data_IF_296632065803
#
_entry.id   IF_296632065803
#
_cell.length_a   1.000
_cell.length_b   1.000
_cell.length_c   1.000
_cell.angle_alpha   90.00
_cell.angle_beta   90.00
_cell.angle_gamma   90.00
#
_symmetry.space_group_name_H-M   'P 1'
#
loop_
_entity.id
_entity.type
_entity.pdbx_description
1 polymer ?
#
# COMPACT_ATOMS: atom_id res chain seq x y z
N UNK A 1 -1.37 -20.30 -34.25
CA UNK A 1 -0.55 -20.94 -35.16
C UNK A 1 0.99 -21.38 -34.18
N UNK A 2 1.30 -20.86 -32.93
CA UNK A 2 2.35 -21.07 -31.84
C UNK A 2 2.28 -23.19 -30.93
N UNK A 3 1.15 -23.21 -30.74
CA UNK A 3 0.88 -24.46 -30.29
C UNK A 3 1.34 -25.71 -31.00
N UNK A 4 1.03 -25.56 -32.39
CA UNK A 4 1.39 -26.45 -33.55
C UNK A 4 2.51 -26.92 -33.58
N UNK A 5 3.34 -25.58 -33.63
CA UNK A 5 5.09 -25.26 -34.18
C UNK A 5 5.75 -26.13 -32.91
N UNK A 6 4.81 -26.18 -31.92
CA UNK A 6 6.07 -26.49 -30.32
C UNK A 6 5.50 -28.09 -30.41
N UNK A 7 4.44 -28.66 -30.60
CA UNK A 7 3.89 -30.54 -30.99
C UNK A 7 5.30 -30.86 -31.91
N UNK A 8 5.08 -30.32 -33.51
CA UNK A 8 6.23 -30.75 -34.19
C UNK A 8 7.66 -30.47 -33.62
N UNK A 9 8.03 -29.93 -32.98
CA UNK A 9 9.50 -29.42 -32.65
C UNK A 9 9.58 -30.73 -31.38
N UNK A 10 8.41 -30.93 -30.36
CA UNK A 10 8.84 -31.59 -29.46
C UNK A 10 8.91 -33.37 -29.89
N UNK A 11 7.62 -33.58 -31.16
CA UNK A 11 7.94 -34.81 -31.65
C UNK A 11 9.40 -35.48 -32.34
N UNK A 12 9.97 -34.13 -32.70
CA UNK A 12 11.46 -34.49 -33.49
C UNK A 12 12.58 -34.69 -32.41
N UNK A 13 12.52 -33.83 -31.35
CA UNK A 13 13.78 -33.51 -30.04
C UNK A 13 13.30 -35.02 -29.33
N UNK A 14 12.08 -35.35 -29.10
CA UNK A 14 12.15 -36.73 -28.52
C UNK A 14 12.45 -38.34 -28.78
N UNK A 15 12.58 -38.21 -29.73
CA UNK A 15 13.76 -39.74 -30.78
C UNK A 15 15.05 -39.20 -30.66
N UNK A 16 15.90 -38.27 -30.58
CA UNK A 16 17.38 -38.33 -30.35
C UNK A 16 18.06 -38.67 -29.90
N UNK A 17 19.14 -39.89 -29.93
CA UNK A 17 19.75 -40.35 -28.73
C UNK A 17 20.77 -38.87 -28.42
N UNK A 18 20.55 -39.06 -26.96
CA UNK A 18 21.55 -37.74 -26.60
C UNK A 18 20.33 -36.31 -25.65
N UNK A 19 19.37 -36.40 -25.80
CA UNK A 19 18.40 -36.42 -25.37
C UNK A 19 17.59 -36.58 -24.03
N UNK A 20 17.94 -36.54 -23.14
CA UNK A 20 17.44 -37.13 -21.60
C UNK A 20 16.17 -36.78 -21.15
N UNK A 21 15.63 -35.49 -21.18
CA UNK A 21 14.37 -34.90 -20.46
C UNK A 21 14.60 -33.42 -21.58
N UNK A 22 13.34 -33.61 -22.49
CA UNK A 22 13.09 -31.97 -22.84
C UNK A 22 12.11 -31.29 -21.77
N UNK A 23 12.55 -30.92 -20.79
CA UNK A 23 11.53 -30.24 -19.63
C UNK A 23 11.25 -28.64 -20.31
N UNK A 24 10.01 -29.08 -20.19
CA UNK A 24 8.86 -27.60 -20.52
C UNK A 24 9.77 -26.97 -19.27
N UNK A 25 10.14 -25.92 -19.38
CA UNK A 25 10.56 -24.93 -18.38
C UNK A 25 9.18 -24.06 -17.61
N UNK A 26 7.99 -23.68 -18.70
CA UNK A 26 6.83 -23.49 -18.22
C UNK A 26 6.15 -24.03 -16.88
N UNK A 27 6.28 -26.11 -16.70
CA UNK A 27 6.03 -26.81 -15.49
C UNK A 27 6.58 -26.25 -14.44
N UNK A 28 7.96 -26.03 -14.23
CA UNK A 28 8.51 -25.30 -13.25
C UNK A 28 8.14 -23.70 -13.01
N UNK A 29 7.90 -23.08 -13.74
CA UNK A 29 7.41 -21.62 -13.43
C UNK A 29 6.32 -21.24 -13.50
N UNK A 30 5.30 -21.87 -13.91
CA UNK A 30 4.08 -22.05 -13.95
C UNK A 30 3.83 -21.63 -12.14
N UNK A 31 3.98 -22.75 -11.34
CA UNK A 31 3.69 -22.65 -9.94
C UNK A 31 4.08 -21.70 -9.18
N UNK A 32 5.89 -21.35 -9.17
CA UNK A 32 6.06 -19.92 -8.84
C UNK A 32 5.14 -18.75 -9.11
N UNK A 33 4.38 -18.30 -10.55
CA UNK A 33 3.81 -17.64 -11.17
C UNK A 33 2.74 -17.39 -10.42
N UNK A 34 2.23 -18.77 -10.46
CA UNK A 34 0.85 -18.74 -9.91
C UNK A 34 0.75 -18.90 -8.23
N UNK A 35 1.78 -18.82 -7.20
CA UNK A 35 1.98 -18.40 -5.63
C UNK A 35 2.29 -17.20 -6.03
N UNK A 36 3.54 -16.41 -6.60
CA UNK A 36 3.56 -15.20 -6.62
C UNK A 36 2.53 -13.89 -6.38
N UNK A 37 1.40 -14.89 -7.88
CA UNK A 37 -0.04 -13.55 -8.02
C UNK A 37 -1.01 -14.02 -6.59
N UNK A 38 -1.01 -15.27 -6.33
CA UNK A 38 -1.80 -15.36 -5.15
C UNK A 38 -1.15 -14.72 -4.15
N UNK A 39 0.06 -14.61 -3.59
CA UNK A 39 0.34 -14.23 -2.62
C UNK A 39 -0.21 -12.03 -2.89
N UNK A 40 0.36 -11.68 -4.30
CA UNK A 40 0.03 -10.54 -4.52
C UNK A 40 -1.47 -9.97 -4.17
N UNK A 41 -2.35 -10.97 -4.58
CA UNK A 41 -3.86 -10.53 -4.35
C UNK A 41 -3.83 -10.94 -3.15
N UNK A 42 -3.31 -11.33 -1.92
CA UNK A 42 -3.97 -11.63 -1.12
C UNK A 42 -3.12 -10.46 -0.03
N UNK A 43 -1.69 -9.91 -0.28
CA UNK A 43 -0.86 -8.33 -0.71
C UNK A 43 -2.49 -7.50 0.00
N UNK A 44 -3.02 -7.40 -1.40
CA UNK A 44 -3.71 -5.76 -2.16
C UNK A 44 -5.24 -6.01 -1.50
N UNK A 45 -5.88 -7.23 -0.80
CA UNK A 45 -7.07 -7.37 -0.32
C UNK A 45 -6.36 -6.95 1.43
N UNK A 46 -5.46 -7.22 1.71
CA UNK A 46 -5.19 -6.75 3.17
C UNK A 46 -4.99 -5.26 3.15
N UNK A 47 -3.95 -4.91 2.49
CA UNK A 47 -3.63 -3.43 2.22
C UNK A 47 -5.31 -2.37 1.75
N UNK A 48 -6.41 -3.21 1.23
CA UNK A 48 -6.97 -2.73 0.93
C UNK A 48 -8.29 -2.32 2.47
N UNK A 49 -8.34 -3.72 3.42
CA UNK A 49 -8.83 -3.76 3.97
C UNK A 49 -8.33 -3.00 5.19
N UNK A 50 -7.18 -2.55 5.41
CA UNK A 50 -6.42 -1.66 6.72
C UNK A 50 -6.26 -0.37 5.99
N UNK A 51 -6.95 0.01 5.17
CA UNK A 51 -7.46 1.42 4.64
C UNK A 51 -8.12 1.97 4.86
N UNK A 52 -9.83 1.02 4.80
CA UNK A 52 -10.66 1.39 5.49
C UNK A 52 -11.12 1.24 6.76
N UNK A 53 -10.09 0.39 7.66
CA UNK A 53 -9.99 0.18 8.61
C UNK A 53 -9.28 1.59 9.50
N UNK A 54 -8.50 2.21 9.05
CA UNK A 54 -7.78 3.46 9.03
C UNK A 54 -8.63 5.18 8.40
N UNK A 55 -9.27 4.64 7.43
CA UNK A 55 -10.37 5.70 7.29
C UNK A 55 -11.61 5.58 8.67
N UNK A 56 -11.86 4.77 8.94
CA UNK A 56 -12.67 4.43 9.67
C UNK A 56 -12.40 4.96 11.48
N UNK A 57 -11.05 4.56 11.92
CA UNK A 57 -10.44 4.74 12.95
C UNK A 57 -10.42 6.42 12.94
N UNK A 58 -9.79 7.39 11.81
CA UNK A 58 -9.65 8.31 11.96
C UNK A 58 -11.43 9.23 11.55
N UNK A 59 -12.12 8.55 11.42
CA UNK A 59 -13.15 9.34 11.20
C UNK A 59 -13.72 8.85 12.81
N UNK A 60 -13.97 8.22 13.14
CA UNK A 60 -14.22 8.04 14.75
C UNK A 60 -13.21 9.48 15.41
N UNK A 61 -12.03 9.54 15.87
CA UNK A 61 -11.29 10.33 16.38
C UNK A 61 -11.50 11.77 15.64
N UNK A 62 -11.76 12.27 14.77
CA UNK A 62 -12.21 13.42 14.13
C UNK A 62 -13.62 13.58 15.14
N UNK A 63 -14.90 12.66 15.08
CA UNK A 63 -15.77 13.13 15.61
C UNK A 63 -15.42 13.08 17.11
N UNK A 64 -14.66 12.45 17.58
CA UNK A 64 -14.21 12.52 19.32
C UNK A 64 -13.88 13.91 19.67
N UNK A 65 -12.49 14.50 18.90
CA UNK A 65 -11.80 15.90 18.74
C UNK A 65 -13.65 16.74 18.39
N UNK A 66 -13.90 16.57 17.38
CA UNK A 66 -15.01 17.62 17.13
C UNK A 66 -16.14 17.96 18.45
N UNK A 67 -16.59 16.77 19.29
CA UNK A 67 -17.43 16.95 20.03
C UNK A 67 -17.06 17.45 21.16
N UNK A 68 -15.46 17.20 21.93
CA UNK A 68 -14.95 17.73 22.49
C UNK A 68 -14.83 19.33 22.54
N UNK A 69 -14.58 19.98 21.30
CA UNK A 69 -14.66 21.35 21.18
C UNK A 69 -15.92 22.36 20.70
N UNK A 70 -17.06 20.95 21.12
CA UNK A 70 -18.60 21.86 20.46
C UNK A 70 -19.05 23.23 20.57
N UNK A 71 -18.45 23.74 21.96
CA UNK A 71 -18.87 24.81 22.59
C UNK A 71 -17.96 26.19 21.78
N UNK A 72 -16.67 25.80 21.37
CA UNK A 72 -15.83 26.59 20.64
C UNK A 72 -16.15 26.46 19.54
N UNK A 73 -17.11 25.62 18.61
CA UNK A 73 -17.38 25.61 17.17
C UNK A 73 -18.48 26.16 17.26
N UNK A 74 -19.35 25.60 18.29
CA UNK A 74 -20.77 26.75 18.49
C UNK A 74 -20.39 28.17 18.45
N UNK A 75 -19.57 28.73 19.27
CA UNK A 75 -19.26 30.14 19.46
C UNK A 75 -18.80 30.75 18.38
N UNK A 76 -18.05 30.07 17.54
CA UNK A 76 -17.49 30.81 16.11
C UNK A 76 -18.56 30.96 15.03
N UNK A 77 -19.78 30.13 15.30
CA UNK A 77 -20.60 29.77 14.30
C UNK A 77 -21.66 31.43 14.71
N UNK A 78 -21.76 31.28 15.76
CA UNK A 78 -22.46 32.63 16.42
C UNK A 78 -21.64 34.20 15.60
N UNK A 79 -20.60 34.14 16.00
CA UNK A 79 -19.90 35.11 15.10
C UNK A 79 -19.25 35.49 13.34
N UNK A 80 -20.57 34.53 12.89
CA UNK A 80 -20.59 34.14 11.27
C UNK A 80 -19.32 33.61 10.73
N UNK A 81 -18.66 32.61 11.75
CA UNK A 81 -17.48 32.01 10.65
C UNK A 81 -18.05 30.85 9.69
N UNK A 82 -17.24 31.23 8.50
CA UNK A 82 -17.68 30.13 7.65
C UNK A 82 -17.53 28.16 7.90
N UNK A 83 -17.93 27.54 7.13
CA UNK A 83 -17.95 26.04 8.00
C UNK A 83 -16.72 25.95 7.19
N UNK A 84 -15.64 26.05 6.62
CA UNK A 84 -14.92 25.93 5.89
C UNK A 84 -13.46 25.92 7.08
N UNK A 85 -13.51 27.84 7.65
CA UNK A 85 -13.12 27.84 8.92
C UNK A 85 -13.05 27.06 10.14
N UNK A 86 -14.24 26.70 10.05
CA UNK A 86 -14.50 25.10 11.03
C UNK A 86 -14.00 24.16 11.30
N UNK A 87 -13.90 24.00 9.97
CA UNK A 87 -13.11 22.35 9.37
C UNK A 87 -11.84 22.37 9.06
N UNK A 88 -11.23 23.12 9.09
CA UNK A 88 -9.31 23.52 8.80
C UNK A 88 -8.86 23.23 10.23
N UNK A 89 -9.04 23.27 10.84
CA UNK A 89 -8.27 22.78 12.39
C UNK A 89 -8.55 21.75 12.31
N UNK A 90 -9.37 20.52 12.66
CA UNK A 90 -9.57 19.56 12.08
C UNK A 90 -8.96 18.31 10.86
N UNK A 91 -8.90 18.87 10.01
CA UNK A 91 -8.50 18.56 8.24
C UNK A 91 -6.58 18.88 8.78
N UNK A 92 -6.23 19.90 9.39
CA UNK A 92 -4.57 20.37 9.48
C UNK A 92 -4.42 19.50 10.80
N UNK A 93 -5.50 19.28 11.66
CA UNK A 93 -4.77 17.81 12.57
C UNK A 93 -4.57 16.80 12.03
N UNK A 94 -5.67 15.80 11.01
CA UNK A 94 -5.30 14.87 10.25
C UNK A 94 -4.12 14.51 9.83
N UNK A 95 -4.04 15.65 9.33
CA UNK A 95 -2.85 15.74 7.83
C UNK A 95 -1.54 15.95 8.90
N UNK A 96 -1.22 16.27 9.70
CA UNK A 96 -0.41 16.42 10.81
C UNK A 96 -0.14 14.81 11.38
N UNK A 97 -0.93 14.38 11.50
CA UNK A 97 -0.66 13.00 12.24
C UNK A 97 -0.28 12.27 11.04
N UNK A 98 -1.21 11.55 9.71
CA UNK A 98 -0.74 11.30 8.46
C UNK A 98 0.65 11.78 8.14
N UNK A 99 0.92 12.42 8.52
CA UNK A 99 2.66 12.88 7.62
C UNK A 99 3.64 12.31 8.97
N UNK A 100 3.15 12.05 10.01
CA UNK A 100 3.99 11.50 11.56
C UNK A 100 4.05 10.07 11.26
N UNK A 101 2.33 9.52 10.94
CA UNK A 101 2.78 8.48 10.75
C UNK A 101 3.04 7.79 9.49
N UNK A 102 3.20 8.18 8.48
CA UNK A 102 4.06 7.87 7.19
C UNK A 102 5.29 7.96 7.10
N UNK A 103 5.68 9.46 8.13
CA UNK A 103 7.61 9.14 8.51
C UNK A 103 7.80 7.91 8.99
N UNK A 104 7.08 7.54 10.27
CA UNK A 104 7.52 6.11 11.42
C UNK A 104 7.17 5.08 9.87
N UNK A 105 6.56 5.02 9.03
CA UNK A 105 6.29 3.73 7.78
C UNK A 105 7.02 3.59 7.40
N UNK A 106 8.09 4.86 6.46
CA UNK A 106 8.65 4.98 5.54
C UNK A 106 10.10 4.18 6.31
N UNK A 107 10.04 5.03 7.55
CA UNK A 107 11.44 4.73 8.32
C UNK A 107 11.38 3.10 8.82
N UNK A 108 10.54 2.99 8.95
CA UNK A 108 10.06 1.16 9.76
C UNK A 108 10.48 0.53 8.42
N UNK A 109 10.06 0.79 7.22
CA UNK A 109 10.05 0.07 6.20
C UNK A 109 11.54 -0.03 5.53
N UNK A 110 12.38 1.24 5.35
CA UNK A 110 13.44 1.28 5.55
C UNK A 110 14.55 0.43 6.33
N UNK A 111 14.12 0.55 7.47
CA UNK A 111 14.58 -0.50 8.27
C UNK A 111 14.77 -2.16 8.21
N UNK A 112 13.37 -2.39 7.97
CA UNK A 112 13.18 -3.42 6.98
C UNK A 112 14.09 -4.05 6.44
N UNK A 113 14.07 -3.22 5.13
CA UNK A 113 14.60 -3.47 4.11
C UNK A 113 15.68 -3.38 4.06
N UNK A 114 16.31 -2.53 4.66
CA UNK A 114 17.81 -2.65 5.02
C UNK A 114 18.57 -4.27 6.05
N UNK A 115 17.91 -4.25 6.99
CA UNK A 115 18.54 -5.41 8.30
C UNK A 115 17.98 -6.95 7.28
N UNK A 116 16.62 -6.89 6.67
CA UNK A 116 16.18 -8.69 6.51
C UNK A 116 17.06 -8.79 4.93
N UNK A 117 16.42 -7.53 4.26
CA UNK A 117 17.01 -8.36 2.96
C UNK A 117 18.09 -7.65 2.41
N UNK A 118 19.08 -6.76 2.44
CA UNK A 118 20.13 -6.08 2.51
C UNK A 118 21.37 -7.02 3.11
N UNK A 119 20.97 -6.96 4.44
CA UNK A 119 22.38 -7.74 5.20
C UNK A 119 21.95 -9.44 5.35
N UNK A 120 20.68 -9.70 5.34
CA UNK A 120 20.38 -11.40 5.17
C UNK A 120 19.95 -11.74 4.29
N UNK A 121 19.17 -11.58 3.60
CA UNK A 121 18.65 -12.27 2.37
C UNK A 121 19.78 -12.04 1.25
N UNK A 122 20.27 -10.66 1.18
CA UNK A 122 21.08 -10.65 -0.24
C UNK A 122 22.78 -11.45 0.23
N UNK A 123 22.99 -11.76 1.27
CA UNK A 123 24.40 -12.29 1.67
C UNK A 123 24.10 -14.05 1.32
N UNK A 124 22.48 -14.41 1.23
CA UNK A 124 22.54 -15.87 1.61
C UNK A 124 21.97 -16.47 -0.34
N UNK A 125 21.35 -15.11 -0.85
CA UNK A 125 20.78 -15.64 -2.25
C UNK A 125 21.46 -14.33 -3.19
N UNK A 126 22.74 -15.15 -3.60
CA UNK A 126 23.02 -13.86 -4.76
C UNK A 126 22.72 -13.74 -6.24
N UNK A 127 21.78 -14.64 -6.68
CA UNK A 127 21.67 -14.84 -7.80
C UNK A 127 20.18 -13.87 -8.02
N UNK A 128 19.61 -13.69 -7.23
CA UNK A 128 18.16 -12.85 -6.92
C UNK A 128 18.11 -11.66 -7.06
N UNK A 129 17.57 -10.69 -7.64
CA UNK A 129 17.31 -9.46 -8.07
C UNK A 129 16.55 -9.12 -6.31
N UNK A 130 16.40 -8.33 -5.13
CA UNK A 130 16.26 -7.57 -4.02
C UNK A 130 15.82 -6.27 -4.50
N UNK A 131 14.22 -6.14 -3.28
CA UNK A 131 14.50 -5.06 -3.20
C UNK A 131 15.97 -4.11 -2.68
N UNK A 132 15.52 -2.95 -3.23
CA UNK A 132 17.03 -2.15 -3.09
C UNK A 132 16.88 -1.42 -2.33
N UNK A 133 17.34 -0.52 -1.16
CA UNK A 133 17.03 0.60 -0.42
C UNK A 133 16.73 1.71 -1.41
N UNK A 134 17.00 2.29 -2.78
CA UNK A 134 16.80 3.34 -3.32
C UNK A 134 15.02 3.26 -3.78
N UNK A 135 14.96 1.87 -3.99
CA UNK A 135 13.29 1.45 -4.28
C UNK A 135 12.24 2.28 -3.31
N UNK A 136 12.89 2.02 -1.78
CA UNK A 136 11.78 2.50 -0.39
C UNK A 136 12.28 4.24 -0.55
N UNK A 137 12.87 4.55 -1.39
CA UNK A 137 13.28 6.03 -1.02
C UNK A 137 12.52 6.79 -2.45
N UNK A 138 12.40 5.94 -3.51
CA UNK A 138 11.63 6.17 -4.48
C UNK A 138 10.28 6.04 -4.06
N UNK A 139 9.54 4.99 -3.74
CA UNK A 139 8.05 5.05 -3.46
C UNK A 139 7.63 5.93 -1.85
N UNK A 140 8.82 6.31 -1.30
CA UNK A 140 8.30 7.10 0.24
C UNK A 140 7.79 8.16 -0.48
N UNK A 141 7.70 8.87 -1.17
CA UNK A 141 6.86 10.73 -0.98
C UNK A 141 5.72 10.46 -1.85
N UNK A 142 5.26 8.93 -2.76
CA UNK A 142 3.91 8.24 -3.01
C UNK A 142 3.37 8.05 -1.86
N UNK A 143 4.11 7.61 -1.19
CA UNK A 143 3.52 7.16 0.36
C UNK A 143 2.66 8.12 1.38
N UNK A 144 3.95 9.19 1.28
CA UNK A 144 3.08 10.37 2.53
C UNK A 144 2.71 10.73 1.66
N UNK A 145 2.62 11.71 0.37
CA UNK A 145 1.54 12.19 -0.34
C UNK A 145 0.37 11.19 -0.34
N UNK A 146 0.36 9.83 -0.74
CA UNK A 146 -1.48 9.34 -0.53
C UNK A 146 -1.03 9.17 1.27
N UNK A 147 -0.93 8.89 2.27
CA UNK A 147 -1.10 9.29 3.50
C UNK A 147 -2.23 10.39 3.90
N UNK A 148 -1.80 11.87 2.96
CA UNK A 148 -2.00 12.89 3.39
C UNK A 148 -3.22 13.37 2.84
N UNK A 149 -3.43 13.19 1.21
CA UNK A 149 -4.73 12.86 0.54
C UNK A 149 -5.79 12.25 1.58
N UNK A 150 -5.09 10.67 1.49
CA UNK A 150 -6.56 10.12 2.43
C UNK A 150 -6.66 10.64 3.43
N UNK A 151 -6.05 11.09 4.24
CA UNK A 151 -6.62 11.37 5.97
C UNK A 151 -7.08 12.94 5.50
N UNK A 152 -6.93 13.86 4.90
CA UNK A 152 -7.28 15.14 4.25
C UNK A 152 -8.73 14.45 3.53
N UNK A 153 -9.22 14.08 2.43
CA UNK A 153 -10.66 13.09 2.87
C UNK A 153 -11.08 13.10 3.67
N UNK A 154 -10.73 11.95 4.16
CA UNK A 154 -11.23 11.68 5.39
C UNK A 154 -11.82 12.44 6.63
N UNK A 155 -11.32 13.05 6.86
CA UNK A 155 -11.29 14.39 7.70
C UNK A 155 -12.80 15.28 7.08
N UNK A 156 -12.36 15.62 5.98
CA UNK A 156 -13.24 16.57 5.07
C UNK A 156 -15.01 15.87 4.76
N UNK A 157 -14.92 14.33 4.84
CA UNK A 157 -16.22 13.70 4.74
C UNK A 157 -16.74 13.55 5.91
N UNK A 158 -16.34 13.13 6.69
CA UNK A 158 -16.36 12.88 8.17
C UNK A 158 -16.92 14.11 9.19
N UNK A 159 -16.72 15.02 8.75
CA UNK A 159 -17.09 16.70 9.29
C UNK A 159 -18.14 16.96 8.08
N UNK A 160 -18.36 16.34 6.80
CA UNK A 160 -19.39 16.82 5.86
C UNK A 160 -20.72 16.34 6.73
N UNK A 161 -20.81 15.25 7.29
CA UNK A 161 -21.74 14.20 8.01
C UNK A 161 -22.15 14.81 9.11
N UNK A 162 -21.49 15.43 10.19
CA UNK A 162 -21.61 15.63 11.29
C UNK A 162 -21.78 17.40 11.17
N UNK A 163 -21.58 18.01 10.53
CA UNK A 163 -22.13 19.61 10.71
C UNK A 163 -23.30 19.19 9.86
N UNK A 164 -23.85 18.94 9.03
CA UNK A 164 -25.35 18.36 8.46
C UNK A 164 -26.46 18.50 8.83
N UNK A 165 -26.70 18.40 10.56
CA UNK A 165 -27.27 18.85 11.38
C UNK A 165 -27.98 19.73 11.88
#
# INVERSE_FOLDING_TARGET
ASDVYKRQVWEVLTGRTGVEAVVDQRQIFDPVFSVLNRATVVTVVLAGVMVVVAIMLTATTIRMSAASRKNETEIMRLVGASNWTIRLPFILEGVVASLLGSLLAVGALSGIVKVFVTDWLATSVQWMPFITQTTVWLTAPVLVVGAMLLSAVASAVSLRRYLKV
#
